data_IF_568672021768
#
_entry.id   IF_568672021768
#
_cell.length_a   1.000
_cell.length_b   1.000
_cell.length_c   1.000
_cell.angle_alpha   90.00
_cell.angle_beta   90.00
_cell.angle_gamma   90.00
#
_symmetry.space_group_name_H-M   'P 1'
#
loop_
_entity.id
_entity.type
_entity.pdbx_description
1 polymer ?
#
# COMPACT_ATOMS: atom_id res chain seq x y z
N UNK A 1 -11.64 1.36 8.63
CA UNK A 1 -12.62 2.15 9.34
C UNK A 1 -11.49 3.50 9.20
N UNK A 2 -13.04 4.77 9.22
CA UNK A 2 -12.34 5.77 9.83
C UNK A 2 -13.54 6.94 10.25
N UNK A 3 -13.39 7.95 11.70
CA UNK A 3 -14.14 8.21 12.24
C UNK A 3 -13.34 9.55 12.84
N UNK A 4 -14.06 10.71 12.60
CA UNK A 4 -13.73 12.47 12.44
C UNK A 4 -14.59 12.95 13.31
N UNK A 5 -14.12 13.58 14.31
CA UNK A 5 -14.91 14.25 15.11
C UNK A 5 -14.35 16.15 14.83
N UNK A 6 -15.31 16.83 14.24
CA UNK A 6 -15.00 18.28 14.86
C UNK A 6 -14.99 18.74 16.36
N UNK A 7 -14.43 19.41 16.81
CA UNK A 7 -14.46 20.04 18.48
C UNK A 7 -14.94 21.07 18.27
N UNK A 8 -14.55 22.11 17.21
CA UNK A 8 -14.92 23.32 16.16
C UNK A 8 -15.00 23.55 15.43
N UNK A 9 -15.46 24.46 15.27
CA UNK A 9 -15.44 25.06 13.32
C UNK A 9 -14.13 25.03 12.61
N UNK A 10 -12.85 24.96 13.78
CA UNK A 10 -11.41 25.40 13.40
C UNK A 10 -10.56 24.39 13.81
N UNK A 11 -11.16 22.91 14.15
CA UNK A 11 -10.14 21.76 14.70
C UNK A 11 -11.44 21.15 14.82
N UNK A 12 -10.42 19.34 14.04
CA UNK A 12 -11.15 18.25 14.11
C UNK A 12 -9.68 17.06 14.57
N UNK A 13 -10.63 16.03 15.18
CA UNK A 13 -9.70 14.72 15.40
C UNK A 13 -10.43 14.13 14.61
N UNK A 14 -9.89 12.55 14.18
CA UNK A 14 -9.38 11.69 13.51
C UNK A 14 -8.97 10.54 13.69
N UNK A 15 -9.95 9.11 13.54
CA UNK A 15 -9.38 8.57 14.45
C UNK A 15 -9.36 7.40 12.87
N UNK A 16 -8.10 6.20 12.96
CA UNK A 16 -8.33 5.22 11.56
C UNK A 16 -7.52 4.16 11.55
N UNK A 17 -8.42 3.10 11.85
CA UNK A 17 -7.68 1.81 11.27
C UNK A 17 -8.38 1.09 10.44
N UNK A 18 -6.95 0.31 9.61
CA UNK A 18 -7.09 0.03 8.82
C UNK A 18 -5.95 -1.30 8.70
N UNK A 19 -6.34 -2.37 7.47
CA UNK A 19 -4.95 -3.19 7.37
C UNK A 19 -4.92 -2.68 5.45
N UNK A 20 -3.29 -2.59 5.70
CA UNK A 20 -2.45 -2.50 4.29
C UNK A 20 -2.04 -3.20 3.70
N UNK A 21 -1.81 -3.89 3.06
CA UNK A 21 -1.13 -4.83 2.06
C UNK A 21 -0.77 -4.31 1.06
N UNK A 22 0.79 -5.12 0.34
CA UNK A 22 1.75 -4.31 -0.60
C UNK A 22 2.47 -5.73 -1.22
N UNK A 23 1.98 -5.79 -2.24
CA UNK A 23 2.80 -6.79 -3.41
C UNK A 23 3.81 -6.04 -4.51
N UNK A 24 4.82 -6.51 -4.26
CA UNK A 24 5.62 -5.99 -5.34
C UNK A 24 6.15 -7.26 -6.27
N UNK A 25 6.37 -7.22 -7.36
CA UNK A 25 7.28 -7.93 -8.42
C UNK A 25 8.54 -7.00 -8.74
N UNK A 26 9.55 -6.83 -9.01
CA UNK A 26 10.88 -6.06 -9.40
C UNK A 26 11.49 -7.30 -10.06
N UNK A 27 11.58 -6.90 -11.23
CA UNK A 27 12.53 -7.44 -12.47
C UNK A 27 12.72 -8.68 -13.16
N UNK A 28 11.10 -8.12 -13.31
CA UNK A 28 10.41 -9.29 -14.13
C UNK A 28 10.40 -9.25 -15.76
N UNK A 29 11.55 -10.30 -16.70
CA UNK A 29 12.13 -10.37 -17.89
C UNK A 29 10.70 -10.20 -18.62
N UNK A 30 11.23 -9.50 -19.74
CA UNK A 30 10.42 -9.30 -20.63
C UNK A 30 9.88 -10.42 -21.54
N UNK A 31 10.99 -11.20 -22.10
CA UNK A 31 10.30 -12.66 -22.44
C UNK A 31 9.29 -13.20 -21.46
N UNK A 32 9.62 -13.14 -20.18
CA UNK A 32 8.67 -14.11 -19.46
C UNK A 32 7.06 -13.14 -19.24
N UNK A 33 7.24 -11.46 -19.61
CA UNK A 33 5.83 -10.93 -19.74
C UNK A 33 4.94 -11.69 -21.56
N UNK A 34 6.01 -11.69 -22.36
CA UNK A 34 5.72 -12.03 -23.54
C UNK A 34 5.14 -13.28 -23.47
N UNK A 35 5.18 -14.35 -22.81
CA UNK A 35 5.15 -15.64 -22.36
C UNK A 35 3.82 -15.59 -22.06
N UNK A 36 3.45 -14.60 -20.95
CA UNK A 36 2.05 -14.59 -20.28
C UNK A 36 1.18 -14.08 -21.64
N UNK A 37 1.84 -12.65 -22.03
CA UNK A 37 0.85 -12.68 -23.30
C UNK A 37 0.07 -13.22 -24.43
N UNK A 38 1.39 -14.12 -25.12
CA UNK A 38 0.81 -15.24 -26.03
C UNK A 38 0.09 -16.51 -25.33
N UNK A 39 0.30 -16.83 -24.08
CA UNK A 39 -0.75 -17.52 -23.33
C UNK A 39 -2.04 -16.95 -23.39
N UNK A 40 -2.17 -15.95 -23.11
CA UNK A 40 -3.98 -15.25 -22.87
C UNK A 40 -4.19 -14.97 -24.24
N UNK A 41 -3.20 -14.87 -25.18
CA UNK A 41 -4.23 -14.57 -26.94
C UNK A 41 -4.54 -16.03 -27.32
N UNK A 42 -2.77 -17.04 -27.29
CA UNK A 42 -3.81 -18.09 -28.42
C UNK A 42 -3.91 -19.68 -27.44
N UNK A 43 -3.74 -19.23 -25.94
CA UNK A 43 -4.06 -20.84 -25.11
C UNK A 43 -3.46 -21.47 -24.89
N UNK A 44 -1.92 -21.42 -25.30
CA UNK A 44 -1.22 -22.35 -25.49
C UNK A 44 0.68 -21.65 -25.50
N UNK A 45 1.28 -21.84 -24.84
CA UNK A 45 2.84 -22.15 -24.89
C UNK A 45 3.33 -22.12 -26.07
N UNK A 46 4.64 -21.27 -26.32
CA UNK A 46 5.62 -22.02 -27.75
C UNK A 46 6.26 -23.30 -27.41
N UNK A 47 6.60 -23.92 -28.83
CA UNK A 47 6.80 -25.31 -27.91
C UNK A 47 8.26 -25.82 -27.82
N UNK A 48 8.90 -24.44 -27.77
CA UNK A 48 10.02 -24.15 -26.87
C UNK A 48 11.15 -23.00 -26.81
N UNK A 49 10.86 -22.24 -25.02
CA UNK A 49 11.46 -21.15 -25.37
C UNK A 49 12.29 -21.04 -23.54
N UNK A 50 13.59 -20.75 -23.33
CA UNK A 50 14.59 -20.64 -23.16
C UNK A 50 14.59 -19.22 -22.45
N UNK A 51 14.21 -19.51 -20.57
CA UNK A 51 14.36 -17.81 -20.09
C UNK A 51 15.64 -17.90 -19.48
N UNK A 52 16.39 -16.44 -19.31
CA UNK A 52 17.14 -16.46 -18.49
C UNK A 52 17.06 -15.22 -17.50
N UNK A 53 17.25 -16.18 -16.52
CA UNK A 53 16.33 -14.63 -15.26
C UNK A 53 17.50 -14.60 -14.28
N UNK A 54 17.87 -12.93 -14.10
CA UNK A 54 19.04 -12.70 -13.29
C UNK A 54 18.23 -11.39 -12.11
N UNK A 55 18.19 -12.38 -11.01
CA UNK A 55 17.71 -11.45 -10.07
C UNK A 55 16.03 -10.97 -9.80
N UNK A 56 15.08 -12.03 -10.13
CA UNK A 56 13.56 -11.40 -9.86
C UNK A 56 13.13 -11.18 -8.89
N UNK A 57 12.68 -10.58 -8.09
CA UNK A 57 12.04 -10.93 -6.67
C UNK A 57 10.78 -10.56 -6.81
N UNK A 58 9.96 -11.46 -6.05
CA UNK A 58 8.86 -10.97 -5.43
C UNK A 58 8.60 -10.47 -3.87
N UNK A 59 8.00 -9.79 -3.82
CA UNK A 59 8.03 -9.27 -2.27
C UNK A 59 6.41 -8.69 -2.17
N UNK A 60 5.42 -9.91 -0.62
CA UNK A 60 4.64 -9.66 -0.26
C UNK A 60 4.70 -9.20 1.70
N UNK A 61 3.85 -8.02 2.01
CA UNK A 61 4.00 -7.24 3.07
C UNK A 61 2.44 -7.10 3.82
N UNK A 62 2.18 -7.48 4.81
CA UNK A 62 0.75 -6.98 4.80
C UNK A 62 1.35 -5.86 6.66
N UNK A 63 0.30 -5.06 6.80
CA UNK A 63 0.05 -4.71 8.70
C UNK A 63 -1.13 -4.12 8.67
N UNK A 64 -0.98 -3.93 9.93
CA UNK A 64 -2.22 -3.30 10.56
C UNK A 64 -1.82 -1.34 10.95
N UNK A 65 -2.72 -1.08 10.76
CA UNK A 65 -2.21 0.93 11.00
C UNK A 65 -3.29 1.07 11.65
N UNK A 66 -2.83 1.95 12.99
CA UNK A 66 -4.07 2.34 13.65
C UNK A 66 -3.67 4.34 13.87
N UNK A 67 -4.65 4.86 13.14
CA UNK A 67 -3.72 6.81 13.52
C UNK A 67 -4.63 7.25 14.15
N UNK A 68 -4.28 8.66 14.87
CA UNK A 68 -4.85 9.71 15.17
C UNK A 68 -4.50 11.15 14.20
N UNK A 69 -5.38 11.41 13.77
CA UNK A 69 -5.05 12.68 13.01
C UNK A 69 -5.64 14.13 13.80
N UNK A 70 -4.45 15.15 13.66
CA UNK A 70 -5.50 16.45 14.04
C UNK A 70 -5.16 17.53 13.24
N UNK A 71 -6.12 18.36 12.65
CA UNK A 71 -6.24 18.81 11.70
C UNK A 71 -7.12 20.26 11.95
N UNK A 72 -6.33 21.29 11.60
CA UNK A 72 -7.19 22.62 12.51
C UNK A 72 -6.68 23.90 11.24
N UNK A 73 -7.62 24.97 11.47
CA UNK A 73 -6.98 26.39 10.36
C UNK A 73 -6.67 27.40 11.62
N UNK A 74 -5.09 26.92 11.26
CA UNK A 74 -4.08 27.91 11.79
C UNK A 74 -4.18 29.22 11.12
N UNK A 75 -4.99 29.52 10.53
CA UNK A 75 -4.42 31.44 9.83
C UNK A 75 -5.75 31.58 8.91
N UNK A 76 -6.53 32.54 9.03
CA UNK A 76 -7.89 32.56 8.07
C UNK A 76 -7.96 34.20 7.98
N UNK A 77 -8.01 34.78 6.81
CA UNK A 77 -8.20 35.81 6.31
C UNK A 77 -9.28 35.72 5.30
N UNK A 78 -10.05 36.81 4.96
CA UNK A 78 -11.18 37.09 3.63
C UNK A 78 -10.47 36.41 2.47
N UNK A 79 -9.16 36.60 1.73
CA UNK A 79 -8.34 36.21 1.01
C UNK A 79 -7.82 34.60 1.51
N UNK A 80 -7.19 34.09 2.58
CA UNK A 80 -6.22 33.24 2.38
C UNK A 80 -6.62 32.73 3.74
N UNK A 81 -6.65 31.29 4.02
CA UNK A 81 -6.59 30.08 4.70
C UNK A 81 -5.87 29.11 4.95
N UNK A 82 -4.90 29.37 5.98
CA UNK A 82 -3.81 28.28 5.56
C UNK A 82 -4.58 26.95 6.95
N UNK A 83 -4.63 26.25 6.66
CA UNK A 83 -5.09 24.73 7.00
C UNK A 83 -3.79 23.97 7.56
N UNK A 84 -3.61 23.34 8.89
CA UNK A 84 -2.18 22.50 8.98
C UNK A 84 -2.79 20.83 9.60
N UNK A 85 -2.31 19.95 9.67
CA UNK A 85 -2.70 19.01 10.38
C UNK A 85 -1.68 17.92 10.27
N UNK A 86 -1.79 17.01 11.13
CA UNK A 86 -0.79 15.29 11.59
C UNK A 86 -1.62 15.02 11.96
N UNK A 87 -1.00 13.35 11.39
CA UNK A 87 -1.05 12.29 12.07
C UNK A 87 0.01 11.52 12.43
N UNK A 88 -0.21 10.52 13.86
CA UNK A 88 0.32 9.85 14.39
C UNK A 88 -0.43 8.31 14.12
N UNK A 89 0.87 7.58 13.79
CA UNK A 89 0.73 6.09 13.46
C UNK A 89 0.99 5.15 14.22
N UNK A 90 0.23 4.00 14.94
CA UNK A 90 0.85 2.57 14.92
C UNK A 90 0.86 1.62 13.90
N UNK A 91 2.17 1.32 13.55
CA UNK A 91 1.79 0.07 12.69
C UNK A 91 1.98 -1.08 13.32
N UNK A 92 1.13 -2.16 13.16
CA UNK A 92 1.41 -3.55 13.65
C UNK A 92 1.73 -4.70 12.61
N UNK A 93 3.03 -5.19 12.12
CA UNK A 93 3.60 -6.65 10.92
C UNK A 93 2.40 -7.45 11.80
N UNK A 94 2.01 -7.48 10.29
CA UNK A 94 0.97 -9.17 10.70
C UNK A 94 1.77 -10.43 9.50
N UNK A 95 2.47 -9.94 8.36
CA UNK A 95 2.89 -10.92 7.40
C UNK A 95 3.73 -10.25 6.74
N UNK A 96 4.66 -11.07 6.37
CA UNK A 96 5.98 -10.64 5.28
C UNK A 96 6.05 -11.80 4.68
N UNK A 97 6.44 -12.31 3.21
CA UNK A 97 6.89 -13.17 2.50
C UNK A 97 7.92 -12.68 1.07
N UNK A 98 8.52 -12.90 0.60
CA UNK A 98 9.56 -12.50 -0.09
C UNK A 98 10.18 -14.26 -1.02
N UNK A 99 10.27 -13.69 -2.18
CA UNK A 99 11.10 -14.69 -2.91
C UNK A 99 12.13 -14.21 -4.13
N UNK A 100 13.31 -14.41 -3.85
CA UNK A 100 14.64 -13.61 -4.80
C UNK A 100 14.60 -15.09 -5.85
N UNK A 101 14.73 -15.14 -7.15
CA UNK A 101 15.24 -16.08 -7.56
C UNK A 101 16.20 -14.96 -8.27
N UNK A 102 17.56 -15.81 -8.24
CA UNK A 102 18.83 -15.72 -9.09
C UNK A 102 19.14 -16.81 -9.83
N UNK A 103 19.79 -16.07 -11.17
CA UNK A 103 20.32 -17.24 -12.46
C UNK A 103 19.51 -18.05 -12.41
N UNK A 104 18.14 -18.12 -12.78
CA UNK A 104 17.39 -18.89 -13.06
C UNK A 104 17.18 -19.23 -14.43
N UNK A 105 17.75 -20.09 -14.97
CA UNK A 105 17.58 -21.00 -16.58
C UNK A 105 16.55 -21.73 -16.17
N UNK A 106 15.57 -21.52 -17.11
CA UNK A 106 14.56 -22.56 -17.85
C UNK A 106 14.26 -22.74 -18.69
N UNK A 107 14.01 -23.54 -19.15
CA UNK A 107 13.23 -24.26 -20.74
C UNK A 107 11.91 -24.61 -20.24
N UNK A 108 11.24 -24.12 -20.87
CA UNK A 108 9.55 -24.53 -21.84
C UNK A 108 9.39 -25.74 -22.73
N UNK A 109 8.99 -26.34 -22.88
CA UNK A 109 8.49 -27.73 -23.74
C UNK A 109 6.89 -27.07 -24.22
N UNK A 110 6.52 -26.29 -24.24
CA UNK A 110 4.91 -25.94 -24.72
C UNK A 110 4.33 -26.21 -23.22
N UNK A 111 2.71 -26.39 -23.07
CA UNK A 111 2.10 -26.72 -22.00
C UNK A 111 2.40 -27.89 -20.92
N UNK A 112 3.73 -28.67 -21.20
CA UNK A 112 3.58 -30.00 -20.83
C UNK A 112 4.57 -30.09 -19.82
N UNK A 113 5.66 -29.39 -19.76
CA UNK A 113 6.54 -30.05 -19.10
C UNK A 113 7.62 -28.43 -19.18
N UNK A 114 8.46 -28.48 -18.06
CA UNK A 114 9.24 -27.49 -17.54
C UNK A 114 10.80 -28.08 -16.81
N UNK A 115 11.79 -27.59 -17.84
CA UNK A 115 13.00 -27.88 -17.34
C UNK A 115 14.07 -26.76 -16.71
N UNK A 116 14.86 -27.24 -15.51
CA UNK A 116 14.88 -25.79 -14.82
C UNK A 116 16.92 -26.23 -14.52
N UNK A 117 17.73 -25.67 -14.95
CA UNK A 117 19.16 -26.08 -15.02
C UNK A 117 19.50 -25.68 -14.16
N UNK A 118 19.94 -24.19 -14.10
CA UNK A 118 20.71 -23.53 -12.95
C UNK A 118 19.77 -22.59 -12.26
N UNK A 119 19.50 -22.64 -10.77
CA UNK A 119 18.76 -21.76 -10.47
C UNK A 119 18.83 -21.36 -8.65
N UNK A 120 19.01 -20.34 -8.38
CA UNK A 120 18.87 -19.78 -6.85
C UNK A 120 18.10 -19.51 -6.01
N UNK A 121 17.33 -20.24 -5.36
CA UNK A 121 15.78 -19.61 -5.22
C UNK A 121 16.35 -19.15 -3.51
N UNK A 122 16.07 -17.44 -3.29
CA UNK A 122 16.36 -17.48 -2.01
C UNK A 122 14.67 -17.41 -1.33
N UNK A 123 13.73 -17.60 -0.14
CA UNK A 123 12.62 -17.14 -0.12
C UNK A 123 12.84 -17.12 1.26
N UNK A 124 12.00 -16.48 2.10
CA UNK A 124 10.89 -16.18 3.71
C UNK A 124 10.24 -15.98 4.01
N UNK A 125 9.35 -16.37 5.26
CA UNK A 125 8.20 -16.28 5.10
C UNK A 125 8.34 -15.86 6.93
N UNK A 126 7.20 -14.40 6.90
CA UNK A 126 7.36 -14.45 8.79
C UNK A 126 6.36 -16.03 9.21
N UNK A 127 7.09 -16.41 10.56
CA UNK A 127 6.20 -16.72 11.18
C UNK A 127 5.25 -17.44 11.28
N UNK A 128 4.19 -16.16 11.31
CA UNK A 128 2.98 -16.43 11.61
C UNK A 128 2.11 -16.95 10.17
N UNK A 129 2.41 -16.87 9.52
CA UNK A 129 1.84 -17.67 7.94
C UNK A 129 2.48 -19.23 7.76
N UNK A 130 4.23 -19.23 8.29
CA UNK A 130 4.90 -20.28 8.16
C UNK A 130 3.36 -21.36 9.06
N UNK A 131 3.01 -21.15 10.39
CA UNK A 131 2.44 -21.94 11.23
C UNK A 131 1.07 -21.75 10.65
N UNK A 132 0.14 -21.18 9.94
CA UNK A 132 -0.79 -21.42 9.17
C UNK A 132 -0.59 -22.49 7.97
N UNK A 133 0.69 -22.67 7.33
CA UNK A 133 0.53 -23.24 6.48
C UNK A 133 0.80 -24.55 7.23
N UNK A 134 1.34 -24.91 8.35
CA UNK A 134 1.90 -26.05 8.92
C UNK A 134 0.33 -26.58 9.52
N UNK A 135 -0.80 -25.68 9.29
CA UNK A 135 -2.11 -25.99 9.69
C UNK A 135 -2.51 -26.00 11.45
N UNK A 136 -1.75 -25.00 11.69
CA UNK A 136 -2.26 -24.28 12.94
C UNK A 136 -3.20 -23.41 12.39
N UNK A 137 -4.28 -23.09 13.78
CA UNK A 137 -5.10 -22.42 13.67
C UNK A 137 -4.76 -20.52 13.81
N UNK A 138 -5.65 -20.35 13.01
CA UNK A 138 -5.33 -19.11 12.43
C UNK A 138 -5.36 -17.88 14.35
N UNK A 139 -4.53 -17.06 15.03
CA UNK A 139 -4.33 -16.56 15.76
C UNK A 139 -3.85 -15.37 15.67
N UNK A 140 -4.70 -14.35 15.30
CA UNK A 140 -4.29 -12.92 15.63
C UNK A 140 -2.84 -12.71 16.10
N UNK A 141 -2.93 -12.80 17.61
CA UNK A 141 -1.80 -13.05 18.65
C UNK A 141 -0.44 -13.30 18.25
N UNK A 142 -0.30 -14.58 17.24
CA UNK A 142 0.81 -14.80 16.46
C UNK A 142 1.29 -14.22 15.92
N UNK A 143 0.67 -13.35 14.48
CA UNK A 143 1.01 -12.58 13.87
C UNK A 143 1.92 -11.30 14.30
N UNK A 144 1.60 -10.65 15.27
CA UNK A 144 1.91 -9.44 16.11
C UNK A 144 3.04 -9.29 16.26
N UNK A 145 4.37 -9.89 15.09
CA UNK A 145 5.42 -9.33 16.12
C UNK A 145 6.41 -8.14 16.36
N UNK A 146 5.90 -7.01 15.34
CA UNK A 146 6.57 -5.86 15.93
C UNK A 146 5.85 -4.62 15.64
N UNK A 147 6.26 -3.65 16.12
CA UNK A 147 5.56 -2.64 16.28
C UNK A 147 6.38 -1.77 15.64
N UNK A 148 5.88 -0.43 14.92
CA UNK A 148 6.20 0.71 14.67
C UNK A 148 5.53 2.00 14.32
N UNK A 149 6.34 3.56 14.08
CA UNK A 149 5.30 4.52 14.19
C UNK A 149 5.60 5.50 13.36
N UNK A 150 4.62 5.91 12.63
CA UNK A 150 4.28 7.06 11.15
C UNK A 150 4.11 8.07 11.92
N UNK A 151 4.54 9.44 11.18
CA UNK A 151 3.85 10.29 11.54
C UNK A 151 3.93 11.27 10.01
N UNK A 152 2.91 11.48 9.58
CA UNK A 152 2.30 12.55 8.74
C UNK A 152 2.21 13.98 8.90
N UNK A 153 2.90 15.38 7.96
CA UNK A 153 2.71 16.23 8.13
C UNK A 153 1.63 17.27 6.78
N UNK A 154 0.91 17.63 6.99
CA UNK A 154 0.19 18.73 5.82
C UNK A 154 -0.11 19.77 6.12
N UNK A 155 -0.01 20.73 5.03
CA UNK A 155 -0.32 22.22 5.27
C UNK A 155 -0.97 22.49 4.05
N UNK A 156 -2.40 23.58 3.85
CA UNK A 156 -2.98 23.63 2.58
C UNK A 156 -3.06 25.51 2.66
N UNK A 157 -2.74 25.53 1.89
CA UNK A 157 -3.13 27.23 1.05
C UNK A 157 -3.59 27.60 0.92
N UNK A 158 -5.30 27.84 1.02
CA UNK A 158 -6.13 28.26 0.21
C UNK A 158 -6.43 30.09 -0.21
N UNK A 159 -5.85 30.18 -1.45
CA UNK A 159 -6.58 31.33 -2.07
C UNK A 159 -8.05 31.57 -2.61
N UNK A 160 -8.52 32.64 -2.18
CA UNK A 160 -9.84 33.01 -2.00
C UNK A 160 -10.16 34.09 -3.32
N UNK A 161 -9.84 34.63 -4.26
CA UNK A 161 -9.96 35.77 -5.04
C UNK A 161 -11.80 36.00 -5.08
N UNK A 162 -11.98 36.90 -4.97
CA UNK A 162 -13.39 37.42 -4.83
C UNK A 162 -14.29 36.68 -3.44
N UNK A 163 -13.74 37.01 -2.68
CA UNK A 163 -14.18 36.01 -1.28
C UNK A 163 -15.82 36.99 -0.74
N UNK A 164 -16.16 37.85 -1.31
CA UNK A 164 -17.41 38.52 -1.56
C UNK A 164 -18.21 37.53 -2.17
N UNK A 165 -17.72 36.68 -2.83
CA UNK A 165 -18.78 35.94 -3.92
C UNK A 165 -18.92 34.15 -3.75
N UNK A 166 -18.29 34.16 -2.50
CA UNK A 166 -18.26 32.40 -1.84
C UNK A 166 -19.55 32.55 -0.82
N UNK A 167 -20.52 31.48 -1.11
CA UNK A 167 -21.68 31.53 -0.81
C UNK A 167 -21.76 31.27 0.80
N UNK A 168 -20.54 30.24 0.93
CA UNK A 168 -19.75 29.61 2.69
C UNK A 168 -18.67 30.05 3.10
N UNK A 169 -18.67 30.51 4.69
CA UNK A 169 -17.36 30.67 4.61
C UNK A 169 -17.12 29.24 6.11
N UNK A 170 -16.14 29.55 6.64
CA UNK A 170 -15.20 28.30 7.46
C UNK A 170 -16.27 27.81 8.32
N UNK A 171 -17.24 28.70 9.00
CA UNK A 171 -18.03 28.50 9.87
C UNK A 171 -19.22 27.83 9.37
N UNK A 172 -19.53 27.63 8.45
CA UNK A 172 -20.38 26.89 7.75
C UNK A 172 -21.92 28.12 7.38
N UNK A 173 -21.35 29.57 7.50
CA UNK A 173 -22.76 29.94 7.65
C UNK A 173 -22.25 30.36 6.27
N UNK A 174 -23.47 30.88 5.47
CA UNK A 174 -23.41 31.84 4.23
C UNK A 174 -23.39 32.86 3.98
N UNK A 175 -22.62 33.53 3.17
CA UNK A 175 -22.22 35.51 3.37
C UNK A 175 -23.74 35.45 2.80
N UNK A 176 -24.67 35.11 2.54
CA UNK A 176 -26.19 36.26 2.97
C UNK A 176 -26.88 36.26 4.37
N UNK A 177 -25.95 35.97 5.54
CA UNK A 177 -26.51 36.08 6.55
C UNK A 177 -25.66 37.26 7.21
N UNK A 178 -25.25 38.12 6.74
CA UNK A 178 -24.49 38.95 7.04
C UNK A 178 -24.69 40.23 6.38
#
# INVERSE_FOLDING_TARGET
MNFMITINPRIAIGFTAGVREVFNIDNVPEPFLQLIEDFKNNGYLPTSVMLHEDDMRINMSAWAEYGISLAGVVYKTDRHVIKAGMNAKLLQGLTSAYINIKDADFQLYGNDSVRIYNTEVNYGIADGVGRILDGEDFNPQNLASRFGASFDFGIVWEWRPGYENHLYDMDGKTNLER
#
